data_IF_974738523570
#
_entry.id   IF_974738523570
#
_cell.length_a   1.000
_cell.length_b   1.000
_cell.length_c   1.000
_cell.angle_alpha   90.00
_cell.angle_beta   90.00
_cell.angle_gamma   90.00
#
_symmetry.space_group_name_H-M   'P 1'
#
loop_
_entity.id
_entity.type
_entity.pdbx_description
1 polymer ?
#
# COMPACT_ATOMS: atom_id res chain seq x y z
N UNK A 1 9.98 -7.69 -35.55
CA UNK A 1 10.91 -7.79 -36.47
C UNK A 1 11.50 -9.27 -35.59
N UNK A 2 10.91 -10.31 -37.50
CA UNK A 2 11.39 -11.38 -36.65
C UNK A 2 13.26 -11.36 -37.63
N UNK A 3 13.73 -12.20 -37.04
CA UNK A 3 15.08 -12.45 -36.19
C UNK A 3 16.01 -12.92 -37.90
N UNK A 4 16.70 -12.37 -38.77
CA UNK A 4 17.79 -12.32 -39.62
C UNK A 4 18.76 -13.50 -39.58
N UNK A 5 18.81 -13.70 -38.19
CA UNK A 5 19.84 -14.46 -37.91
C UNK A 5 19.71 -15.71 -37.90
N UNK A 6 18.03 -16.71 -37.43
CA UNK A 6 17.20 -17.97 -37.64
C UNK A 6 17.39 -18.21 -39.21
N UNK A 7 17.06 -17.24 -40.26
CA UNK A 7 16.62 -17.67 -41.62
C UNK A 7 18.44 -18.20 -42.22
N UNK A 8 19.28 -17.23 -41.69
CA UNK A 8 20.58 -17.98 -42.20
C UNK A 8 20.99 -18.96 -42.05
N UNK A 9 20.86 -19.79 -40.58
CA UNK A 9 21.17 -20.84 -39.55
C UNK A 9 20.50 -21.50 -40.52
N UNK A 10 19.32 -21.72 -40.80
CA UNK A 10 18.10 -22.79 -41.44
C UNK A 10 18.81 -22.79 -42.36
N UNK A 11 19.30 -22.20 -43.40
CA UNK A 11 19.88 -22.12 -44.51
C UNK A 11 21.10 -22.69 -44.76
N UNK A 12 22.01 -22.54 -43.84
CA UNK A 12 23.45 -23.35 -43.83
C UNK A 12 23.25 -24.40 -43.28
N UNK A 13 22.45 -25.23 -42.71
CA UNK A 13 21.72 -26.27 -42.31
C UNK A 13 21.11 -27.58 -43.54
N UNK A 14 20.79 -26.59 -44.26
CA UNK A 14 19.89 -27.46 -45.86
C UNK A 14 20.98 -27.60 -46.46
N UNK A 15 21.88 -26.80 -46.91
CA UNK A 15 23.24 -26.64 -47.83
C UNK A 15 23.84 -28.11 -47.28
N UNK A 16 24.16 -27.86 -45.66
CA UNK A 16 25.23 -29.04 -45.13
C UNK A 16 24.46 -30.58 -45.36
N UNK A 17 23.45 -30.41 -45.74
CA UNK A 17 22.38 -31.61 -45.60
C UNK A 17 22.47 -32.44 -47.10
N UNK A 18 22.20 -31.17 -48.10
CA UNK A 18 22.01 -31.19 -49.61
C UNK A 18 23.58 -31.79 -50.04
N UNK A 19 24.95 -31.43 -48.98
CA UNK A 19 26.16 -31.23 -49.29
C UNK A 19 26.43 -32.73 -49.04
N UNK A 20 26.04 -33.42 -48.04
CA UNK A 20 26.41 -34.50 -47.56
C UNK A 20 25.85 -36.19 -47.67
N UNK A 21 24.25 -35.82 -48.40
CA UNK A 21 23.26 -36.40 -49.00
C UNK A 21 24.14 -36.56 -50.93
N UNK A 22 24.34 -35.37 -51.02
CA UNK A 22 25.08 -35.75 -52.46
C UNK A 22 26.67 -36.49 -52.25
N UNK A 23 27.48 -36.04 -51.18
CA UNK A 23 28.72 -36.71 -51.45
C UNK A 23 28.69 -38.17 -50.80
N UNK A 24 27.76 -38.68 -50.11
CA UNK A 24 27.05 -40.49 -50.05
C UNK A 24 26.59 -41.05 -51.18
N UNK A 25 25.96 -40.29 -52.37
CA UNK A 25 25.71 -40.56 -53.50
C UNK A 25 26.68 -40.94 -54.72
N UNK A 26 27.86 -39.85 -54.54
CA UNK A 26 28.56 -39.11 -55.34
C UNK A 26 29.77 -40.72 -55.02
N UNK A 27 30.02 -40.82 -53.64
CA UNK A 27 31.08 -41.78 -53.04
C UNK A 27 30.32 -43.32 -53.72
N UNK A 28 29.19 -43.34 -53.69
CA UNK A 28 28.24 -45.02 -53.80
C UNK A 28 28.68 -45.24 -55.43
N UNK A 29 28.24 -44.22 -56.37
CA UNK A 29 28.22 -44.31 -57.67
C UNK A 29 29.62 -44.60 -58.01
N UNK A 30 30.95 -43.82 -57.29
CA UNK A 30 32.26 -43.81 -57.73
C UNK A 30 32.58 -45.35 -57.29
N UNK A 31 32.38 -46.03 -56.18
CA UNK A 31 32.34 -47.58 -55.59
C UNK A 31 32.01 -48.55 -56.84
N UNK A 32 30.34 -48.06 -57.42
CA UNK A 32 30.06 -49.09 -58.36
C UNK A 32 30.98 -48.97 -59.61
N UNK A 33 31.52 -47.89 -60.15
CA UNK A 33 32.25 -47.80 -61.23
C UNK A 33 33.38 -48.60 -61.46
N UNK A 34 34.09 -48.96 -59.86
CA UNK A 34 35.64 -49.20 -59.84
C UNK A 34 35.48 -51.21 -60.45
N UNK A 35 36.06 -51.32 -61.60
CA UNK A 35 35.71 -52.76 -62.24
C UNK A 35 36.59 -53.99 -60.86
N UNK A 36 37.44 -53.59 -60.48
CA UNK A 36 37.96 -54.70 -59.37
C UNK A 36 37.48 -55.02 -57.99
N UNK A 37 36.77 -54.26 -57.79
CA UNK A 37 35.09 -54.80 -57.12
C UNK A 37 34.09 -55.80 -57.42
N UNK A 38 33.94 -56.11 -58.81
CA UNK A 38 33.17 -56.77 -59.09
C UNK A 38 33.79 -58.53 -59.15
N UNK A 39 34.61 -58.62 -58.82
CA UNK A 39 35.34 -59.87 -58.98
C UNK A 39 35.88 -60.40 -58.02
N UNK A 40 36.30 -59.96 -56.82
CA UNK A 40 36.78 -60.58 -55.26
C UNK A 40 35.73 -60.69 -54.94
N UNK A 41 36.28 -62.04 -54.08
CA UNK A 41 34.95 -62.73 -53.22
C UNK A 41 34.81 -61.18 -51.81
N UNK A 42 33.11 -61.61 -51.50
CA UNK A 42 31.82 -60.92 -50.81
C UNK A 42 32.79 -59.80 -49.79
N UNK A 43 34.00 -60.28 -49.22
CA UNK A 43 34.86 -59.09 -48.18
C UNK A 43 34.77 -57.88 -48.27
N UNK A 44 35.17 -57.34 -49.13
CA UNK A 44 35.20 -56.24 -49.74
C UNK A 44 34.39 -55.18 -49.86
N UNK A 45 32.74 -55.59 -50.67
CA UNK A 45 31.91 -54.86 -50.31
C UNK A 45 31.17 -54.47 -48.89
N UNK A 46 31.57 -55.09 -47.97
CA UNK A 46 31.39 -54.66 -46.48
C UNK A 46 32.04 -54.01 -45.96
N UNK A 47 33.11 -53.71 -46.38
CA UNK A 47 34.59 -52.58 -45.91
C UNK A 47 33.98 -51.51 -46.63
N UNK A 48 33.65 -50.83 -47.54
CA UNK A 48 33.26 -50.05 -48.39
C UNK A 48 31.97 -49.31 -47.30
N UNK A 49 31.24 -49.97 -47.05
CA UNK A 49 29.94 -49.99 -46.15
C UNK A 49 30.03 -49.40 -45.21
N UNK A 50 30.61 -50.23 -44.63
CA UNK A 50 31.27 -49.91 -42.95
C UNK A 50 32.18 -48.60 -43.42
N UNK A 51 33.34 -48.44 -44.08
CA UNK A 51 33.79 -46.65 -44.10
C UNK A 51 32.71 -45.90 -44.43
N UNK A 52 32.03 -45.70 -45.29
CA UNK A 52 30.50 -44.42 -45.62
C UNK A 52 29.93 -45.03 -44.23
N UNK A 53 29.43 -45.35 -43.99
CA UNK A 53 28.66 -45.80 -42.24
C UNK A 53 29.25 -44.88 -41.08
N UNK A 54 30.99 -45.26 -41.25
CA UNK A 54 31.35 -44.67 -40.28
C UNK A 54 31.55 -43.07 -40.31
N UNK A 55 31.73 -42.47 -41.87
CA UNK A 55 31.86 -41.29 -41.71
C UNK A 55 30.53 -40.62 -41.91
N UNK A 56 29.21 -40.93 -42.32
CA UNK A 56 27.59 -40.22 -42.01
C UNK A 56 27.52 -40.52 -40.42
N UNK A 57 27.99 -41.51 -39.63
CA UNK A 57 27.38 -40.99 -38.25
C UNK A 57 29.05 -40.05 -37.33
N UNK A 58 30.25 -40.20 -38.15
CA UNK A 58 31.19 -38.49 -37.57
C UNK A 58 30.12 -37.55 -37.82
N UNK A 59 29.53 -37.68 -39.30
CA UNK A 59 28.72 -36.11 -39.84
C UNK A 59 27.43 -35.98 -38.79
N UNK A 60 26.95 -37.13 -38.88
CA UNK A 60 25.61 -36.91 -37.65
C UNK A 60 25.99 -36.53 -35.60
N UNK A 61 27.07 -36.87 -35.79
CA UNK A 61 27.27 -36.55 -34.01
C UNK A 61 28.14 -35.32 -34.35
N UNK A 62 27.89 -34.75 -35.15
CA UNK A 62 28.81 -33.33 -35.01
C UNK A 62 28.01 -32.24 -35.01
N UNK A 63 26.87 -32.86 -36.08
CA UNK A 63 25.51 -32.11 -36.21
C UNK A 63 24.75 -32.22 -34.80
N UNK A 64 24.65 -32.84 -33.93
CA UNK A 64 23.91 -33.47 -33.18
C UNK A 64 24.96 -32.51 -31.76
N UNK A 65 26.30 -32.81 -32.02
CA UNK A 65 26.93 -32.06 -30.79
C UNK A 65 26.28 -30.85 -31.13
N UNK A 66 26.21 -29.96 -32.16
CA UNK A 66 26.35 -28.65 -32.21
C UNK A 66 24.73 -28.40 -32.25
N UNK A 67 23.52 -29.06 -32.53
CA UNK A 67 22.52 -28.74 -31.71
C UNK A 67 22.11 -28.63 -30.41
N UNK A 68 22.92 -29.81 -29.71
CA UNK A 68 22.88 -29.61 -28.59
C UNK A 68 23.80 -28.53 -27.18
N UNK A 69 24.70 -27.91 -28.06
CA UNK A 69 25.56 -26.77 -27.68
C UNK A 69 24.32 -25.60 -27.68
N UNK A 70 23.90 -25.77 -29.30
CA UNK A 70 23.04 -24.48 -29.74
C UNK A 70 21.82 -24.37 -28.66
N UNK A 71 20.81 -25.35 -28.31
CA UNK A 71 19.98 -25.62 -26.80
C UNK A 71 20.57 -25.04 -25.62
N UNK A 72 21.30 -25.81 -25.59
CA UNK A 72 22.62 -25.63 -24.12
C UNK A 72 22.52 -23.91 -23.75
N UNK A 73 22.73 -22.86 -24.96
CA UNK A 73 23.00 -21.70 -25.17
C UNK A 73 21.49 -20.96 -24.76
N UNK A 74 20.42 -21.49 -25.65
CA UNK A 74 19.14 -21.04 -25.84
C UNK A 74 18.52 -21.28 -24.29
N UNK A 75 18.79 -22.29 -23.57
CA UNK A 75 18.25 -22.51 -22.05
C UNK A 75 18.67 -21.87 -21.00
N UNK A 76 20.65 -21.53 -21.12
CA UNK A 76 20.97 -20.37 -20.30
C UNK A 76 20.35 -19.00 -20.79
N UNK A 77 20.06 -18.46 -21.62
CA UNK A 77 19.61 -17.41 -22.52
C UNK A 77 17.94 -17.22 -21.74
N UNK A 78 17.14 -18.10 -21.66
CA UNK A 78 15.71 -18.02 -21.31
C UNK A 78 15.89 -18.35 -20.04
N UNK A 79 16.92 -19.23 -18.98
CA UNK A 79 16.79 -18.86 -17.51
C UNK A 79 17.27 -17.60 -17.21
N UNK A 80 18.18 -16.87 -17.61
CA UNK A 80 18.80 -15.21 -17.18
C UNK A 80 17.33 -14.39 -17.52
N UNK A 81 16.91 -14.70 -18.74
CA UNK A 81 15.23 -13.51 -19.09
C UNK A 81 14.23 -13.76 -17.88
N UNK A 82 14.07 -15.60 -17.22
CA UNK A 82 13.19 -15.23 -16.35
C UNK A 82 13.77 -14.76 -15.41
N UNK A 83 14.78 -14.91 -14.79
CA UNK A 83 15.47 -14.76 -13.34
C UNK A 83 14.91 -12.98 -13.60
N UNK A 84 15.79 -12.08 -14.45
CA UNK A 84 15.18 -10.71 -14.83
C UNK A 84 13.72 -10.47 -14.80
N UNK A 85 12.61 -11.50 -15.18
CA UNK A 85 11.35 -11.28 -15.11
C UNK A 85 10.99 -11.06 -13.74
N UNK A 86 11.18 -12.52 -13.10
CA UNK A 86 11.37 -12.78 -11.46
C UNK A 86 11.37 -11.51 -10.89
N UNK A 87 12.72 -11.09 -10.79
CA UNK A 87 13.14 -9.76 -10.09
C UNK A 87 12.12 -8.74 -10.65
N UNK A 88 12.08 -8.66 -11.73
CA UNK A 88 10.77 -6.90 -12.01
C UNK A 88 9.42 -7.37 -11.61
N UNK A 89 8.68 -8.43 -11.53
CA UNK A 89 7.61 -8.70 -10.63
C UNK A 89 7.64 -8.48 -9.64
N UNK A 90 8.42 -9.07 -8.92
CA UNK A 90 8.67 -9.12 -7.50
C UNK A 90 8.83 -7.54 -6.92
N UNK A 91 9.72 -6.87 -7.68
CA UNK A 91 9.92 -5.24 -7.04
C UNK A 91 8.72 -4.24 -7.72
N UNK A 92 7.77 -4.92 -8.60
CA UNK A 92 6.51 -4.30 -9.15
C UNK A 92 5.41 -4.38 -8.00
N UNK A 93 5.29 -6.08 -7.64
CA UNK A 93 4.42 -5.99 -6.19
C UNK A 93 4.93 -4.94 -4.56
N UNK A 94 6.08 -5.14 -4.75
CA UNK A 94 6.98 -4.61 -3.59
C UNK A 94 6.00 -3.47 -3.82
N UNK A 95 6.76 -2.09 -4.70
CA UNK A 95 6.23 -0.98 -5.03
C UNK A 95 4.43 -1.33 -4.76
N UNK A 96 3.43 -1.90 -5.91
CA UNK A 96 2.52 -1.67 -5.41
C UNK A 96 1.82 -2.22 -4.03
N UNK A 97 2.19 -3.03 -3.28
CA UNK A 97 2.22 -3.39 -1.57
C UNK A 97 2.63 -2.10 -1.00
N UNK A 98 3.67 -1.17 -0.87
CA UNK A 98 3.79 -0.46 -0.39
C UNK A 98 2.73 1.48 -0.80
N UNK A 99 2.70 1.36 -2.01
CA UNK A 99 1.69 1.86 -2.48
C UNK A 99 -0.68 1.41 -1.68
N UNK A 100 -0.78 0.78 -1.64
CA UNK A 100 -1.72 0.16 -0.99
C UNK A 100 -1.59 0.31 0.33
N UNK A 101 -0.58 0.12 1.11
CA UNK A 101 -0.66 0.26 2.34
C UNK A 101 -0.30 1.73 2.83
N UNK A 102 -0.16 2.60 2.48
CA UNK A 102 -0.14 4.21 2.00
C UNK A 102 -1.73 4.64 1.93
N UNK A 103 -2.25 4.15 0.77
CA UNK A 103 -3.67 4.29 0.62
C UNK A 103 -4.57 3.91 1.83
N UNK A 104 -4.06 2.74 2.72
CA UNK A 104 -5.18 2.15 3.40
C UNK A 104 -5.12 3.16 4.83
N UNK A 105 -3.62 3.15 5.20
CA UNK A 105 -3.55 4.45 5.99
C UNK A 105 -4.34 5.18 6.24
N UNK A 106 -4.59 6.53 4.97
CA UNK A 106 -4.80 7.54 4.28
C UNK A 106 -6.77 7.14 5.08
N UNK A 107 -7.04 6.07 3.93
CA UNK A 107 -8.46 5.62 4.72
C UNK A 107 -8.67 5.92 5.64
N UNK A 108 -8.35 4.90 6.65
CA UNK A 108 -8.25 4.74 8.22
C UNK A 108 -8.52 5.71 8.66
N UNK A 109 -7.37 6.44 8.67
CA UNK A 109 -6.84 8.28 9.47
C UNK A 109 -8.73 9.02 9.12
N UNK A 110 -8.75 8.74 7.51
CA UNK A 110 -10.06 9.60 7.12
C UNK A 110 -10.93 9.12 7.95
N UNK A 111 -11.15 7.88 7.99
CA UNK A 111 -12.85 7.29 8.70
C UNK A 111 -12.69 7.32 10.00
N UNK A 112 -11.49 7.58 10.67
CA UNK A 112 -11.51 7.57 12.45
C UNK A 112 -12.25 9.30 12.67
N UNK A 113 -11.47 10.65 11.51
CA UNK A 113 -11.89 11.68 11.61
C UNK A 113 -13.22 11.57 11.11
N UNK A 114 -14.07 10.63 10.50
CA UNK A 114 -15.31 10.95 9.61
C UNK A 114 -16.21 10.38 10.94
N UNK A 115 -15.78 9.33 11.74
CA UNK A 115 -16.53 8.89 12.72
C UNK A 115 -16.74 9.91 14.00
N UNK A 116 -15.26 10.57 14.39
CA UNK A 116 -15.36 11.17 15.21
C UNK A 116 -16.29 12.40 15.53
N UNK A 117 -16.28 13.40 13.94
CA UNK A 117 -17.13 14.21 13.80
C UNK A 117 -19.19 13.75 13.37
N UNK A 118 -19.37 12.54 13.49
CA UNK A 118 -20.56 11.77 13.42
C UNK A 118 -21.01 11.54 14.72
N UNK A 119 -20.25 11.07 15.89
CA UNK A 119 -20.47 10.85 17.02
C UNK A 119 -20.64 12.20 17.95
N UNK A 120 -20.01 13.45 17.65
CA UNK A 120 -20.34 15.14 17.81
C UNK A 120 -21.14 15.27 17.42
N UNK A 121 -21.63 15.18 15.96
CA UNK A 121 -23.38 15.80 15.28
C UNK A 121 -24.25 14.85 16.26
N UNK A 122 -24.28 13.84 16.78
CA UNK A 122 -24.97 12.97 17.69
C UNK A 122 -25.05 13.42 18.79
N UNK A 123 -24.23 14.08 19.90
CA UNK A 123 -23.96 14.48 21.07
C UNK A 123 -24.87 15.68 21.17
N UNK A 124 -24.32 16.75 19.74
CA UNK A 124 -24.89 17.99 19.90
C UNK A 124 -26.62 17.64 19.26
N UNK A 125 -27.10 16.67 18.37
CA UNK A 125 -28.64 16.89 18.75
C UNK A 125 -29.32 15.84 19.76
N UNK A 126 -28.53 15.41 20.94
CA UNK A 126 -29.21 14.39 21.96
C UNK A 126 -29.19 15.89 22.80
N UNK A 127 -28.07 16.92 22.75
CA UNK A 127 -28.42 17.98 24.09
C UNK A 127 -29.21 19.17 23.10
N UNK A 128 -29.48 19.48 22.28
CA UNK A 128 -30.17 20.03 21.54
C UNK A 128 -31.81 19.69 22.16
N UNK A 129 -32.39 18.43 21.65
CA UNK A 129 -33.12 17.85 22.37
C UNK A 129 -33.92 17.54 23.27
N UNK A 130 -32.76 17.49 24.35
CA UNK A 130 -32.57 17.84 25.93
C UNK A 130 -32.99 19.52 26.12
N UNK A 131 -32.07 20.58 25.42
CA UNK A 131 -32.89 21.54 25.56
C UNK A 131 -34.12 22.03 25.08
N UNK A 132 -34.42 21.15 24.35
CA UNK A 132 -35.86 21.89 23.93
C UNK A 132 -37.18 21.10 24.88
N UNK A 133 -36.33 20.11 25.00
CA UNK A 133 -38.01 19.13 25.81
C UNK A 133 -37.08 18.98 27.13
N UNK A 134 -38.00 19.51 28.47
CA UNK A 134 -37.43 19.78 29.56
C UNK A 134 -37.59 18.43 30.44
N UNK A 135 -38.36 16.86 29.52
CA UNK A 135 -38.40 15.82 30.05
C UNK A 135 -37.40 15.04 29.83
N UNK A 136 -36.92 15.12 28.59
CA UNK A 136 -35.86 14.51 28.17
C UNK A 136 -34.02 14.99 28.80
N UNK A 137 -34.40 16.26 29.30
CA UNK A 137 -33.05 16.67 30.43
C UNK A 137 -33.19 15.56 31.74
N UNK A 138 -34.37 15.79 32.32
CA UNK A 138 -34.34 14.84 33.53
C UNK A 138 -33.38 13.23 33.73
N UNK A 139 -32.86 13.07 32.21
CA UNK A 139 -31.83 11.59 31.78
C UNK A 139 -30.37 12.11 32.14
N UNK A 140 -30.54 13.52 32.04
CA UNK A 140 -28.84 13.62 32.45
C UNK A 140 -28.90 13.87 33.87
N UNK A 141 -27.40 13.33 34.44
CA UNK A 141 -27.48 14.12 36.31
C UNK A 141 -27.52 15.37 35.90
N UNK A 142 -27.74 15.80 37.53
CA UNK A 142 -27.94 16.94 37.48
C UNK A 142 -26.92 18.10 37.54
N UNK A 143 -26.60 19.26 37.46
CA UNK A 143 -25.42 19.60 37.90
C UNK A 143 -25.26 20.01 39.34
N UNK A 144 -26.54 20.21 39.50
CA UNK A 144 -26.51 20.74 41.19
C UNK A 144 -28.08 20.25 41.59
N UNK A 145 -28.14 20.23 42.82
CA UNK A 145 -30.01 19.90 43.58
C UNK A 145 -30.65 20.89 43.11
N UNK A 146 -30.42 22.10 43.09
CA UNK A 146 -31.45 23.00 43.21
C UNK A 146 -31.60 24.04 42.13
N UNK A 147 -31.40 23.77 41.02
CA UNK A 147 -30.97 24.77 39.65
C UNK A 147 -32.51 24.16 38.81
N UNK A 148 -32.84 25.82 38.43
CA UNK A 148 -34.17 25.91 37.46
C UNK A 148 -33.56 25.10 35.87
N UNK A 149 -35.34 24.84 35.73
CA UNK A 149 -34.80 24.47 34.04
C UNK A 149 -34.53 25.46 33.37
N UNK A 150 -34.53 26.66 33.63
CA UNK A 150 -33.92 27.55 32.51
C UNK A 150 -32.00 27.42 33.17
N UNK A 151 -32.16 27.80 34.11
CA UNK A 151 -30.87 27.59 34.17
C UNK A 151 -29.90 26.16 33.89
N UNK A 152 -30.41 25.54 33.81
CA UNK A 152 -30.21 23.72 33.40
C UNK A 152 -30.40 24.08 31.60
N UNK A 153 -31.11 24.58 31.33
CA UNK A 153 -30.92 24.85 29.53
C UNK A 153 -29.54 25.83 29.05
N UNK A 154 -29.38 27.05 30.33
CA UNK A 154 -28.26 27.84 30.32
C UNK A 154 -27.05 26.50 29.97
N UNK A 155 -26.83 25.50 31.12
CA UNK A 155 -25.82 25.07 31.49
C UNK A 155 -25.65 23.79 30.13
N UNK A 156 -26.72 23.33 29.81
CA UNK A 156 -26.44 22.37 28.58
C UNK A 156 -25.56 23.16 27.18
N UNK A 157 -26.01 24.56 26.90
CA UNK A 157 -25.74 24.99 25.94
C UNK A 157 -24.27 25.96 26.32
N UNK A 158 -24.03 25.81 27.79
CA UNK A 158 -22.70 26.41 28.16
C UNK A 158 -21.76 25.22 28.00
N UNK A 159 -22.19 23.80 28.16
CA UNK A 159 -21.46 23.06 27.88
C UNK A 159 -21.12 22.73 26.35
N UNK A 160 -22.10 22.99 25.54
CA UNK A 160 -22.05 23.01 23.96
C UNK A 160 -20.79 24.17 23.03
N UNK A 161 -21.03 25.42 24.05
CA UNK A 161 -19.67 26.44 23.94
C UNK A 161 -18.37 26.04 24.37
N UNK A 162 -18.35 25.47 25.47
CA UNK A 162 -16.78 24.99 26.04
C UNK A 162 -16.13 23.72 25.08
N UNK A 163 -16.94 22.94 24.68
CA UNK A 163 -16.90 21.70 24.19
C UNK A 163 -16.66 21.95 22.46
N UNK A 164 -16.48 22.90 22.03
CA UNK A 164 -17.06 23.41 20.95
C UNK A 164 -15.36 24.26 20.59
N UNK A 165 -15.09 25.02 21.54
CA UNK A 165 -14.00 25.93 22.09
C UNK A 165 -12.79 24.80 22.10
N UNK A 166 -13.03 23.59 22.72
CA UNK A 166 -12.43 22.82 23.30
C UNK A 166 -11.87 22.25 22.12
N UNK A 167 -12.69 21.69 21.09
CA UNK A 167 -12.39 21.38 19.91
C UNK A 167 -11.84 22.03 18.95
N UNK A 168 -11.92 23.32 18.45
CA UNK A 168 -11.07 24.43 18.06
C UNK A 168 -10.07 24.43 18.24
N UNK A 169 -9.70 24.45 19.78
CA UNK A 169 -7.92 24.52 20.22
C UNK A 169 -7.63 23.18 19.54
N UNK A 170 -7.95 22.20 19.94
CA UNK A 170 -7.42 20.72 19.58
C UNK A 170 -6.79 20.78 18.12
N UNK A 171 -7.64 21.20 17.16
CA UNK A 171 -8.21 21.12 15.83
C UNK A 171 -6.71 22.31 15.47
N UNK A 172 -6.10 23.12 16.00
CA UNK A 172 -5.76 24.15 15.75
C UNK A 172 -5.57 24.91 15.44
N UNK A 173 -7.66 25.74 15.55
CA UNK A 173 -7.48 26.94 15.09
C UNK A 173 -7.67 28.19 15.78
N UNK A 174 -7.28 28.19 16.59
CA UNK A 174 -6.45 29.01 17.38
C UNK A 174 -5.10 28.48 18.34
N UNK A 175 -4.16 29.51 18.95
CA UNK A 175 -3.18 29.00 20.15
C UNK A 175 -3.96 29.39 21.17
N UNK A 176 -2.45 29.29 22.33
CA UNK A 176 -2.71 29.12 23.59
C UNK A 176 -3.23 30.59 24.37
N UNK A 177 -2.64 32.11 23.49
CA UNK A 177 -2.79 32.93 23.89
C UNK A 177 -4.41 33.67 23.56
N UNK A 178 -4.68 33.26 22.33
CA UNK A 178 -5.81 33.00 22.02
C UNK A 178 -6.73 32.52 22.34
N UNK A 179 -7.12 30.85 22.76
CA UNK A 179 -7.82 30.32 24.02
C UNK A 179 -7.74 30.60 25.05
N UNK A 180 -6.92 31.37 25.26
CA UNK A 180 -7.11 32.26 26.74
C UNK A 180 -7.92 33.21 27.03
N UNK A 181 -7.61 33.83 25.99
CA UNK A 181 -8.15 35.41 25.89
C UNK A 181 -9.81 35.44 25.50
N UNK A 182 -10.02 34.26 24.61
CA UNK A 182 -11.27 33.70 24.48
C UNK A 182 -12.01 33.33 25.71
N UNK A 183 -11.96 32.58 26.11
CA UNK A 183 -12.07 31.58 27.44
C UNK A 183 -12.80 33.01 28.66
N UNK A 184 -11.82 34.32 28.84
CA UNK A 184 -11.57 34.93 29.80
C UNK A 184 -13.06 36.35 29.34
N UNK A 185 -12.83 35.99 27.78
CA UNK A 185 -14.28 36.85 27.52
C UNK A 185 -15.44 36.15 27.69
N UNK A 186 -15.88 35.02 27.81
CA UNK A 186 -16.56 34.10 27.57
C UNK A 186 -17.21 33.70 29.44
N UNK A 187 -16.25 33.55 29.98
CA UNK A 187 -16.51 34.20 31.62
C UNK A 187 -17.06 35.44 31.78
N UNK A 188 -17.01 36.46 30.93
CA UNK A 188 -17.68 37.54 31.47
C UNK A 188 -19.47 37.35 31.45
N UNK A 189 -19.67 36.15 30.69
CA UNK A 189 -20.86 36.09 31.17
C UNK A 189 -21.47 35.35 32.86
N UNK A 190 -21.93 35.77 33.34
CA UNK A 190 -22.86 35.36 34.84
C UNK A 190 -22.80 33.28 34.63
N UNK A 191 -23.64 32.75 33.82
CA UNK A 191 -24.35 32.15 33.75
C UNK A 191 -22.84 30.72 32.85
N UNK A 192 -22.09 31.35 32.80
CA UNK A 192 -20.71 30.44 32.17
C UNK A 192 -19.91 30.29 32.94
N UNK A 193 -19.49 31.69 34.39
CA UNK A 193 -18.99 31.35 35.63
C UNK A 193 -19.25 30.56 36.10
N UNK A 194 -20.97 30.46 36.31
CA UNK A 194 -21.36 29.41 37.30
C UNK A 194 -21.60 28.28 36.87
N UNK A 195 -21.47 27.73 35.70
CA UNK A 195 -21.28 26.71 34.91
C UNK A 195 -19.92 26.12 34.94
N UNK A 196 -19.02 26.52 34.85
CA UNK A 196 -17.81 26.33 34.88
C UNK A 196 -17.39 26.23 36.62
N UNK A 197 -17.40 27.00 37.33
CA UNK A 197 -17.71 26.37 38.74
C UNK A 197 -18.56 25.04 38.99
N UNK A 198 -19.18 24.62 38.55
CA UNK A 198 -20.46 23.27 39.09
C UNK A 198 -19.55 22.40 38.30
N UNK A 199 -18.81 22.32 37.33
CA UNK A 199 -18.59 21.46 36.16
C UNK A 199 -17.08 21.18 35.95
N UNK A 200 -16.07 21.84 36.57
CA UNK A 200 -14.50 21.94 36.49
C UNK A 200 -13.98 20.67 37.32
N UNK A 201 -14.77 20.34 38.46
CA UNK A 201 -13.92 19.18 39.23
C UNK A 201 -14.22 17.56 38.16
N UNK A 202 -15.82 17.67 38.06
CA UNK A 202 -16.07 16.70 37.05
C UNK A 202 -14.85 16.93 35.55
N UNK A 203 -14.71 17.74 35.04
CA UNK A 203 -14.19 18.02 33.97
C UNK A 203 -12.80 17.85 33.91
N UNK A 204 -12.40 18.15 35.29
CA UNK A 204 -10.89 17.76 35.67
C UNK A 204 -10.44 16.23 35.71
N UNK A 205 -11.85 15.39 36.47
CA UNK A 205 -11.39 14.11 36.64
C UNK A 205 -11.84 13.51 35.53
N UNK A 206 -12.39 13.73 34.85
CA UNK A 206 -12.59 12.71 33.93
C UNK A 206 -11.54 12.99 32.67
N UNK A 207 -11.01 14.35 32.18
CA UNK A 207 -10.14 14.63 31.08
C UNK A 207 -8.73 13.59 31.12
N UNK A 208 -8.22 12.79 30.66
CA UNK A 208 -7.10 11.86 30.32
C UNK A 208 -5.99 12.80 30.61
N UNK A 209 -4.64 12.66 31.57
CA UNK A 209 -3.69 12.92 31.44
C UNK A 209 -2.72 13.37 30.37
N UNK A 210 -2.63 14.73 29.96
CA UNK A 210 -1.40 14.68 28.80
C UNK A 210 -2.45 15.52 27.65
N UNK A 211 -2.02 15.99 26.79
CA UNK A 211 -2.34 16.67 25.49
C UNK A 211 -3.43 17.73 25.31
N UNK A 212 -3.88 17.95 24.01
CA UNK A 212 -4.15 19.18 23.96
C UNK A 212 -5.10 19.64 24.97
N UNK A 213 -6.35 18.66 25.18
CA UNK A 213 -7.79 18.48 25.42
C UNK A 213 -7.21 19.38 26.94
N UNK A 214 -6.33 18.87 27.96
CA UNK A 214 -5.93 19.16 29.23
C UNK A 214 -5.42 20.72 29.35
N UNK A 215 -4.49 20.64 27.92
CA UNK A 215 -4.09 22.22 28.29
C UNK A 215 -4.66 23.12 27.90
N UNK A 216 -6.04 23.25 27.48
CA UNK A 216 -7.43 23.76 27.10
C UNK A 216 -8.03 24.06 28.49
N UNK A 217 -7.94 22.80 29.12
CA UNK A 217 -8.90 23.49 30.51
C UNK A 217 -7.82 24.00 31.20
N UNK A 218 -6.52 23.83 31.35
CA UNK A 218 -5.43 24.53 32.19
C UNK A 218 -5.82 26.51 31.77
N UNK A 219 -6.07 26.31 30.36
CA UNK A 219 -5.92 27.56 29.96
C UNK A 219 -7.34 28.41 30.00
N UNK A 220 -8.74 27.32 30.05
CA UNK A 220 -9.72 27.89 30.59
C UNK A 220 -9.65 28.24 32.09
N UNK A 221 -9.31 27.43 32.88
CA UNK A 221 -9.17 27.53 34.62
C UNK A 221 -8.38 29.08 34.49
N UNK A 222 -6.99 29.41 34.06
CA UNK A 222 -6.72 30.13 34.31
C UNK A 222 -7.41 31.55 33.78
N UNK A 223 -7.84 31.58 32.79
CA UNK A 223 -8.97 32.60 31.91
C UNK A 223 -10.03 32.95 33.32
N UNK A 224 -10.97 31.52 33.83
CA UNK A 224 -11.66 31.58 34.77
C UNK A 224 -11.40 32.79 36.14
N UNK A 225 -10.08 32.35 36.54
CA UNK A 225 -9.43 32.77 38.16
C UNK A 225 -9.06 33.98 37.65
N UNK A 226 -8.64 34.39 36.65
CA UNK A 226 -8.05 35.78 36.02
C UNK A 226 -9.52 36.46 36.31
N UNK A 227 -10.07 36.17 35.60
CA UNK A 227 -12.04 36.95 35.73
C UNK A 227 -12.27 37.22 37.47
N UNK A 228 -12.27 36.46 38.20
CA UNK A 228 -12.58 35.81 39.52
C UNK A 228 -12.13 36.64 40.13
N UNK A 229 -10.63 37.01 39.87
CA UNK A 229 -9.60 38.16 40.62
C UNK A 229 -9.98 39.70 40.46
N UNK A 230 -10.06 39.81 39.15
CA UNK A 230 -10.75 41.44 38.28
C UNK A 230 -11.95 41.86 39.01
N UNK A 231 -13.09 41.01 38.97
CA UNK A 231 -13.89 41.51 39.92
C UNK A 231 -13.80 40.79 41.64
N UNK A 232 -12.85 40.85 42.24
CA UNK A 232 -12.89 40.97 43.65
C UNK A 232 -12.23 41.98 43.84
N UNK A 233 -11.57 43.02 42.87
CA UNK A 233 -10.90 44.22 42.84
C UNK A 233 -12.34 45.36 42.71
N UNK A 234 -13.13 45.37 42.45
CA UNK A 234 -14.08 46.03 42.02
C UNK A 234 -14.95 46.16 43.07
#
# INVERSE_FOLDING_TARGET
MTDSGTVKALGATATIIVICCAASIALTLALVQIPALRSAESGNAGQALGAASGATSVVALIYLARTFHHQREEMRRQREMLASQQDEILAQRQAELVALREDARINNECALKIAESAVRSQHHALTSMAISDPSLADVWPPYSADISVDTRKQFMYANQIISFQCMAYTLGVFNCDEAEALMHYLFESVPMRTFWEASRAGRSAATPHGGKMQKFYELAENAYQRRCNEQSQD
#
